data_IF_997512674791
#
_entry.id   IF_997512674791
#
_cell.length_a   1.000
_cell.length_b   1.000
_cell.length_c   1.000
_cell.angle_alpha   90.00
_cell.angle_beta   90.00
_cell.angle_gamma   90.00
#
_symmetry.space_group_name_H-M   'P 1'
#
loop_
_entity.id
_entity.type
_entity.pdbx_description
1 polymer ?
#
# COMPACT_ATOMS: atom_id res chain seq x y z
N UNK A 1 12.72 -20.21 5.88
CA UNK A 1 11.31 -21.22 6.54
C UNK A 1 10.23 -19.89 7.43
N UNK A 2 10.64 -18.38 7.49
CA UNK A 2 9.00 -17.28 7.95
C UNK A 2 8.39 -17.39 6.81
N UNK A 3 8.69 -17.45 5.32
CA UNK A 3 7.66 -17.28 4.57
C UNK A 3 6.83 -18.58 4.25
N UNK A 4 7.46 -19.47 4.76
CA UNK A 4 5.98 -20.38 4.31
C UNK A 4 5.60 -21.60 5.93
N UNK A 5 5.95 -20.58 7.10
CA UNK A 5 5.37 -20.67 8.34
C UNK A 5 5.35 -19.64 8.89
N UNK A 6 4.51 -18.67 8.69
CA UNK A 6 4.56 -17.09 9.30
C UNK A 6 3.97 -17.63 10.83
N UNK A 7 4.26 -16.48 11.62
CA UNK A 7 3.87 -16.66 13.04
C UNK A 7 2.62 -16.15 13.04
N UNK A 8 2.01 -16.61 14.46
CA UNK A 8 0.30 -16.07 14.61
C UNK A 8 0.73 -14.79 14.24
N UNK A 9 -0.61 -14.24 13.73
CA UNK A 9 -0.67 -12.40 13.87
C UNK A 9 -1.27 -12.27 15.03
N UNK A 10 -0.41 -11.71 16.03
CA UNK A 10 -1.00 -10.83 17.35
C UNK A 10 -2.19 -10.37 17.38
N UNK A 11 -2.49 -9.90 16.04
CA UNK A 11 -3.43 -8.62 15.94
C UNK A 11 -4.74 -8.98 15.05
N UNK A 12 -4.66 -10.43 14.79
CA UNK A 12 -5.98 -10.94 13.74
C UNK A 12 -7.00 -10.81 13.96
N UNK A 13 -7.57 -10.53 15.14
CA UNK A 13 -9.28 -10.25 15.66
C UNK A 13 -9.10 -8.79 15.69
N UNK A 14 -8.13 -8.04 16.28
CA UNK A 14 -8.29 -6.62 16.36
C UNK A 14 -8.16 -5.24 15.30
N UNK A 15 -7.33 -6.26 13.86
CA UNK A 15 -6.99 -5.26 12.67
C UNK A 15 -8.47 -4.96 12.46
N UNK A 16 -8.23 -3.59 12.28
CA UNK A 16 -9.59 -2.77 11.25
C UNK A 16 -9.56 -3.38 9.58
N UNK A 17 -10.80 -3.88 8.92
CA UNK A 17 -10.87 -4.29 7.90
C UNK A 17 -11.25 -2.80 6.99
N UNK A 18 -9.87 -2.64 6.29
CA UNK A 18 -9.80 -1.51 5.36
C UNK A 18 -9.81 -1.75 3.70
N UNK A 19 -10.33 -3.05 3.48
CA UNK A 19 -10.26 -3.72 2.29
C UNK A 19 -11.28 -3.40 0.97
N UNK A 20 -12.02 -2.32 1.79
CA UNK A 20 -13.34 -2.01 0.74
C UNK A 20 -12.44 -0.64 0.42
N UNK A 21 -11.58 0.19 0.85
CA UNK A 21 -11.05 1.57 0.81
C UNK A 21 -10.38 1.33 -0.50
N UNK A 22 -10.42 2.08 -1.79
CA UNK A 22 -8.94 2.28 -2.80
C UNK A 22 -7.98 2.84 -2.22
N UNK A 23 -7.10 1.72 -1.88
CA UNK A 23 -5.85 2.15 -1.17
C UNK A 23 -4.86 2.26 -2.74
N UNK A 24 -3.70 3.55 -2.85
CA UNK A 24 -3.17 3.43 -4.58
C UNK A 24 -1.88 3.26 -2.99
N UNK A 25 -0.24 3.17 -4.05
CA UNK A 25 0.58 3.67 -3.43
C UNK A 25 1.35 4.54 -4.54
N UNK A 26 2.35 5.30 -4.10
CA UNK A 26 3.50 5.93 -5.42
C UNK A 26 4.52 5.78 -5.01
N UNK A 27 5.36 5.60 -5.98
CA UNK A 27 6.69 5.02 -5.42
C UNK A 27 7.83 5.87 -7.12
N UNK A 28 8.70 4.93 -6.83
CA UNK A 28 9.68 4.89 -7.77
C UNK A 28 9.27 3.49 -8.74
N UNK A 29 9.33 3.52 -10.05
CA UNK A 29 9.39 2.46 -10.81
C UNK A 29 10.01 1.32 -10.54
N UNK A 30 10.88 1.55 -10.01
CA UNK A 30 12.37 0.09 -9.72
C UNK A 30 11.82 -0.44 -8.72
N UNK A 31 10.87 0.71 -7.55
CA UNK A 31 10.53 0.39 -6.18
C UNK A 31 9.72 -1.39 -6.00
N UNK A 32 10.61 -2.02 -5.08
CA UNK A 32 10.05 -3.63 -5.39
C UNK A 32 9.24 -3.58 -3.66
N UNK A 33 10.31 -3.30 -2.65
CA UNK A 33 9.73 -2.82 -1.30
C UNK A 33 8.95 -1.87 -1.45
N UNK A 34 7.64 -1.85 -1.09
CA UNK A 34 6.74 -0.63 -1.02
C UNK A 34 6.00 -0.60 0.30
N UNK A 35 6.46 0.58 0.81
CA UNK A 35 6.41 0.72 2.86
C UNK A 35 5.04 1.06 2.65
N UNK A 36 4.68 2.36 2.05
CA UNK A 36 3.35 2.80 2.34
C UNK A 36 1.98 2.91 1.13
N UNK A 37 1.32 3.40 1.74
CA UNK A 37 -0.01 3.43 0.95
C UNK A 37 -0.97 4.57 1.22
N UNK A 38 -2.25 4.88 0.39
CA UNK A 38 -2.79 5.98 1.02
C UNK A 38 -4.31 5.88 0.50
N UNK A 39 -5.06 5.83 1.31
CA UNK A 39 -6.60 5.92 1.38
C UNK A 39 -7.54 6.91 1.46
N UNK A 40 -8.60 7.34 0.94
CA UNK A 40 -9.76 8.12 1.25
C UNK A 40 -10.77 7.70 1.54
N UNK A 41 -11.07 8.07 2.79
CA UNK A 41 -12.58 7.39 3.52
C UNK A 41 -13.50 8.71 3.43
N UNK A 42 -14.44 8.82 3.00
CA UNK A 42 -15.86 9.97 3.06
C UNK A 42 -16.37 9.27 5.00
N UNK A 43 -16.81 10.27 5.23
CA UNK A 43 -16.95 10.30 6.38
C UNK A 43 -18.55 11.77 6.70
N UNK A 44 -19.66 10.87 7.12
CA UNK A 44 -20.77 11.57 7.54
C UNK A 44 -20.49 11.86 9.24
N UNK A 45 -20.65 13.39 9.22
CA UNK A 45 -21.15 13.98 10.35
C UNK A 45 -21.89 15.21 10.59
N UNK A 46 -22.29 15.24 12.18
CA UNK A 46 -23.26 16.10 12.38
C UNK A 46 -22.88 17.26 12.31
N UNK A 47 -22.12 17.89 11.47
CA UNK A 47 -21.96 19.47 11.05
C UNK A 47 -20.60 19.01 10.22
N UNK A 48 -20.28 20.94 9.83
CA UNK A 48 -19.16 20.80 9.39
C UNK A 48 -17.78 20.36 9.86
N UNK A 49 -17.16 19.29 9.62
CA UNK A 49 -15.58 19.23 10.04
C UNK A 49 -14.55 18.29 9.01
N UNK A 50 -13.56 19.08 8.75
CA UNK A 50 -12.77 19.06 7.89
C UNK A 50 -12.30 19.72 6.51
N UNK A 51 -11.76 19.58 5.41
CA UNK A 51 -11.35 20.28 4.01
C UNK A 51 -12.90 20.49 3.50
N UNK A 52 -13.81 21.22 4.13
CA UNK A 52 -14.98 21.52 3.24
C UNK A 52 -14.80 22.12 1.78
N UNK A 53 -15.77 21.93 1.04
CA UNK A 53 -15.44 22.15 -0.13
C UNK A 53 -14.19 21.57 -1.13
N UNK A 54 -13.74 20.84 -0.63
CA UNK A 54 -12.75 19.83 -1.43
C UNK A 54 -13.32 18.62 -2.33
N UNK A 55 -14.51 18.34 -2.11
CA UNK A 55 -15.48 18.03 -2.71
C UNK A 55 -16.96 18.07 -2.88
N UNK A 56 -17.48 18.57 -3.76
CA UNK A 56 -18.94 19.02 -3.44
C UNK A 56 -20.03 17.93 -2.41
N UNK A 57 -20.86 18.26 -1.28
CA UNK A 57 -21.73 17.41 -0.77
C UNK A 57 -21.02 16.38 0.36
N UNK A 58 -19.76 17.13 0.70
CA UNK A 58 -19.41 16.16 1.63
C UNK A 58 -19.31 16.90 3.19
N UNK A 59 -20.19 15.91 4.46
CA UNK A 59 -19.59 16.44 5.90
C UNK A 59 -18.20 16.38 6.03
N UNK A 60 -16.95 15.80 5.57
CA UNK A 60 -15.85 15.41 6.30
C UNK A 60 -15.23 14.35 5.26
N UNK A 61 -13.84 14.27 5.40
CA UNK A 61 -13.09 13.19 4.54
C UNK A 61 -11.45 12.89 5.63
N UNK A 62 -11.66 11.84 5.56
CA UNK A 62 -10.55 10.86 6.48
C UNK A 62 -9.23 10.57 5.84
N UNK A 63 -8.43 10.80 6.00
CA UNK A 63 -6.98 10.45 4.98
C UNK A 63 -7.01 9.31 5.68
N UNK A 64 -6.19 8.24 5.14
CA UNK A 64 -5.32 6.90 5.71
C UNK A 64 -4.25 6.51 5.27
N UNK A 65 -3.05 6.94 6.27
CA UNK A 65 -1.42 6.38 5.72
C UNK A 65 -1.62 4.66 6.23
N UNK A 66 -1.39 3.88 5.43
CA UNK A 66 -0.50 2.85 5.39
C UNK A 66 0.29 2.28 5.27
N UNK A 67 1.16 2.25 6.87
CA UNK A 67 2.33 1.56 6.34
C UNK A 67 2.78 0.20 6.79
N UNK A 68 3.49 -0.37 6.07
CA UNK A 68 3.77 -2.39 6.48
C UNK A 68 3.93 -2.34 7.49
N UNK A 69 3.07 -3.62 7.90
CA UNK A 69 3.89 -4.35 9.26
C UNK A 69 4.56 -5.45 9.31
N UNK A 70 5.91 -5.44 9.05
CA UNK A 70 6.48 -6.24 9.22
C UNK A 70 6.74 -6.76 10.50
N UNK A 71 6.37 -6.14 11.76
CA UNK A 71 6.63 -6.51 12.61
C UNK A 71 5.19 -7.64 13.15
N UNK A 72 4.22 -7.67 12.99
CA UNK A 72 3.66 -8.94 12.61
C UNK A 72 4.53 -10.23 12.53
N UNK A 73 4.98 -10.50 12.06
CA UNK A 73 6.33 -11.44 11.39
C UNK A 73 7.31 -11.71 12.19
N UNK A 74 7.86 -10.55 13.10
CA UNK A 74 9.01 -10.83 13.79
C UNK A 74 8.80 -11.03 14.96
N UNK A 75 8.07 -11.75 15.57
CA UNK A 75 7.92 -12.18 16.69
C UNK A 75 8.68 -12.75 17.83
N UNK A 76 9.30 -12.12 18.88
CA UNK A 76 10.47 -13.09 19.27
C UNK A 76 10.68 -14.26 19.82
N UNK A 77 11.56 -15.29 19.62
CA UNK A 77 11.39 -17.02 19.78
C UNK A 77 10.83 -17.75 18.81
N UNK A 78 9.98 -17.10 17.82
CA UNK A 78 9.76 -17.95 16.80
C UNK A 78 10.51 -18.58 15.60
N UNK A 79 10.38 -19.30 15.10
CA UNK A 79 12.06 -20.31 14.57
C UNK A 79 12.05 -19.18 13.36
N UNK A 80 13.91 -18.88 13.30
CA UNK A 80 14.16 -18.21 12.55
C UNK A 80 14.12 -16.40 12.56
N UNK A 81 13.42 -16.31 13.07
CA UNK A 81 12.63 -14.22 13.57
C UNK A 81 14.49 -14.08 14.13
N UNK A 82 15.27 -14.67 15.15
CA UNK A 82 16.60 -14.29 15.93
C UNK A 82 17.31 -13.86 14.55
N UNK A 83 17.83 -15.07 14.20
CA UNK A 83 18.64 -14.64 12.96
C UNK A 83 18.31 -13.57 11.66
N UNK A 84 17.09 -13.55 11.85
CA UNK A 84 16.41 -13.02 10.55
C UNK A 84 16.72 -11.39 11.16
N UNK A 85 16.82 -11.16 12.47
CA UNK A 85 16.76 -9.92 13.16
C UNK A 85 18.54 -9.82 13.34
N UNK A 86 18.98 -10.58 13.53
CA UNK A 86 20.54 -10.49 13.54
C UNK A 86 21.50 -9.91 12.26
N UNK A 87 21.15 -10.61 11.05
CA UNK A 87 21.02 -10.30 9.93
C UNK A 87 20.84 -8.62 9.92
N UNK A 88 19.67 -8.19 9.98
CA UNK A 88 19.27 -7.19 9.63
C UNK A 88 20.03 -5.96 10.62
N UNK A 89 20.40 -5.98 11.94
CA UNK A 89 21.28 -5.49 13.05
C UNK A 89 22.81 -5.30 12.21
N UNK A 90 23.43 -6.31 11.70
CA UNK A 90 24.45 -6.27 11.30
C UNK A 90 24.82 -5.61 9.70
N UNK A 91 23.17 -5.18 9.40
CA UNK A 91 23.08 -4.24 8.07
C UNK A 91 22.78 -2.75 8.45
N UNK A 92 22.95 -2.47 9.62
CA UNK A 92 22.46 -1.16 10.94
C UNK A 92 21.30 -1.14 10.69
N UNK A 93 20.18 -1.76 10.00
CA UNK A 93 18.88 -1.96 10.75
C UNK A 93 18.06 -1.03 9.65
N UNK A 94 19.07 -0.96 8.42
CA UNK A 94 18.21 -0.16 7.30
C UNK A 94 18.58 -1.27 5.69
N UNK A 95 18.12 -0.89 4.61
CA UNK A 95 18.09 -0.93 3.36
C UNK A 95 19.46 -0.28 2.98
N UNK A 96 20.44 -0.98 2.32
CA UNK A 96 21.38 0.29 1.75
C UNK A 96 21.25 -0.23 -0.05
N UNK A 97 21.21 1.57 -0.12
CA UNK A 97 21.36 1.48 -1.89
C UNK A 97 22.46 2.02 -2.49
N UNK A 98 23.03 1.06 -3.80
CA UNK A 98 23.88 1.66 -4.57
C UNK A 98 23.46 1.91 -5.68
N UNK A 99 24.80 2.64 -6.95
CA UNK A 99 23.75 3.24 -7.78
C UNK A 99 23.64 1.75 -8.67
N UNK A 100 23.86 0.55 -8.42
CA UNK A 100 23.64 -0.44 -8.91
C UNK A 100 22.74 -1.47 -8.38
N UNK A 101 21.94 -0.94 -7.54
CA UNK A 101 21.04 -1.47 -6.98
C UNK A 101 20.58 -1.36 -5.15
N UNK A 102 20.24 -2.11 -4.89
CA UNK A 102 19.77 -1.92 -3.26
C UNK A 102 20.22 -3.54 -2.52
N UNK A 103 20.92 -3.42 -1.21
CA UNK A 103 20.87 -4.37 -0.41
C UNK A 103 19.82 -4.56 0.63
N UNK A 104 18.69 -5.25 0.63
CA UNK A 104 17.65 -5.41 1.76
C UNK A 104 18.10 -5.03 3.02
N UNK A 105 17.06 -4.13 3.86
CA UNK A 105 17.32 -5.10 5.20
C UNK A 105 17.23 -6.37 5.74
N UNK A 106 16.29 -7.07 5.37
CA UNK A 106 15.50 -8.28 5.42
C UNK A 106 15.93 -8.65 3.69
N UNK A 107 15.60 -10.50 3.90
CA UNK A 107 15.42 -11.32 2.36
C UNK A 107 14.61 -10.99 1.16
N UNK A 108 14.93 -10.61 0.13
CA UNK A 108 13.90 -10.20 -0.40
C UNK A 108 12.95 -10.42 -0.29
N UNK A 109 12.74 -12.54 -0.40
CA UNK A 109 11.40 -12.54 -0.40
C UNK A 109 10.47 -12.45 0.64
N UNK A 110 10.78 -11.62 1.78
CA UNK A 110 10.16 -11.30 2.80
C UNK A 110 10.11 -9.68 2.72
N UNK A 111 10.70 -9.18 2.28
CA UNK A 111 10.76 -7.50 2.45
C UNK A 111 10.39 -6.88 0.64
N UNK A 112 10.07 -7.93 0.00
CA UNK A 112 9.72 -7.92 -1.40
C UNK A 112 8.41 -8.10 -1.54
N UNK A 113 8.08 -9.03 -0.58
CA UNK A 113 7.08 -10.29 -0.39
C UNK A 113 5.95 -9.74 0.47
N UNK A 114 5.87 -10.77 1.53
CA UNK A 114 4.49 -10.17 2.85
C UNK A 114 5.05 -8.70 3.09
N UNK A 115 6.77 -7.97 3.43
CA UNK A 115 6.49 -6.97 4.44
C UNK A 115 6.23 -5.94 3.32
N UNK A 116 5.75 -5.92 1.74
CA UNK A 116 5.26 -4.92 1.35
C UNK A 116 4.23 -4.65 0.71
N UNK A 117 3.65 -3.50 0.76
CA UNK A 117 2.30 -2.98 0.17
C UNK A 117 2.38 -3.94 -1.28
N UNK A 118 1.47 -4.94 -1.57
CA UNK A 118 1.62 -5.76 -3.14
C UNK A 118 0.65 -5.55 -3.77
N UNK A 119 0.34 -4.60 -5.33
CA UNK A 119 -0.64 -4.68 -5.83
C UNK A 119 -1.62 -6.26 -6.04
N UNK A 120 -2.90 -5.75 -5.81
CA UNK A 120 -4.14 -6.80 -5.78
C UNK A 120 -3.88 -7.97 -4.93
N UNK A 121 -2.86 -8.01 -3.73
CA UNK A 121 -3.09 -8.47 -2.51
C UNK A 121 -3.95 -7.47 -1.37
N UNK A 122 -4.33 -9.05 -0.24
CA UNK A 122 -4.76 -8.19 0.97
C UNK A 122 -3.23 -8.44 1.72
N UNK A 123 -2.85 -7.62 2.07
CA UNK A 123 -1.40 -6.89 3.04
C UNK A 123 -1.89 -6.30 4.63
N UNK A 124 -1.31 -6.45 5.72
CA UNK A 124 -1.05 -6.03 6.87
C UNK A 124 -0.77 -5.04 6.82
N UNK A 125 -1.20 -4.03 7.98
CA UNK A 125 -0.47 -2.65 7.68
C UNK A 125 -0.70 -2.15 9.49
N UNK A 126 -0.12 -1.47 9.59
CA UNK A 126 -0.79 -0.15 10.51
C UNK A 126 -0.82 1.30 9.92
N UNK A 127 -2.11 1.11 10.08
CA UNK A 127 -2.95 2.48 9.64
C UNK A 127 -2.98 3.60 10.49
N UNK A 128 -2.83 4.84 10.20
CA UNK A 128 -2.69 6.16 10.45
C UNK A 128 -4.09 6.83 9.79
N UNK A 129 -5.39 6.82 10.39
CA UNK A 129 -6.43 7.90 9.83
C UNK A 129 -6.43 9.48 10.88
N UNK A 130 -6.42 10.48 9.89
CA UNK A 130 -6.63 11.42 10.25
C UNK A 130 -7.89 12.21 9.32
N UNK A 131 -8.26 13.50 10.31
CA UNK A 131 -9.50 14.36 9.84
C UNK A 131 -8.44 15.46 9.57
N UNK A 132 -8.46 16.19 8.57
CA UNK A 132 -7.79 17.69 8.84
C UNK A 132 -8.81 18.79 8.75
N UNK A 133 -8.59 19.46 9.60
CA UNK A 133 -9.78 21.10 9.66
C UNK A 133 -8.81 21.65 8.13
N UNK A 134 -9.93 22.74 7.72
CA UNK A 134 -9.77 23.62 6.66
C UNK A 134 -8.72 24.57 6.49
N UNK A 135 -8.06 24.43 7.53
CA UNK A 135 -6.78 25.10 8.22
C UNK A 135 -5.57 24.15 7.83
N UNK A 136 -5.89 22.70 7.82
CA UNK A 136 -5.00 22.02 7.67
C UNK A 136 -4.76 20.95 9.40
N UNK A 137 -4.96 21.81 10.43
CA UNK A 137 -4.98 20.96 11.74
C UNK A 137 -5.64 19.75 11.73
N UNK A 138 -5.07 18.98 12.49
CA UNK A 138 -5.83 17.48 13.23
C UNK A 138 -7.19 18.22 13.79
N UNK A 139 -8.16 17.50 13.17
CA UNK A 139 -9.47 17.50 13.74
C UNK A 139 -9.54 16.32 14.39
N UNK A 140 -8.87 14.81 14.06
CA UNK A 140 -8.82 13.98 14.56
C UNK A 140 -8.18 12.85 14.04
N UNK A 141 -7.33 12.10 14.97
CA UNK A 141 -6.64 11.18 14.76
C UNK A 141 -6.46 9.74 15.17
N UNK A 142 -6.71 8.56 14.58
CA UNK A 142 -6.57 7.57 14.94
C UNK A 142 -5.30 6.36 14.20
N UNK A 143 -4.98 5.61 15.42
CA UNK A 143 -4.16 4.67 14.65
C UNK A 143 -4.51 3.05 15.32
N UNK A 144 -4.14 2.23 14.16
CA UNK A 144 -4.56 1.13 14.43
C UNK A 144 -4.16 -0.26 13.57
N UNK A 145 -3.64 -1.15 13.82
CA UNK A 145 -3.36 -2.54 12.88
C UNK A 145 -4.72 -2.34 12.36
N UNK A 146 -4.59 -2.80 11.07
CA UNK A 146 -5.43 -2.80 9.82
C UNK A 146 -5.14 -4.00 8.58
N UNK A 147 -6.16 -4.52 8.04
CA UNK A 147 -6.11 -4.76 6.16
C UNK A 147 -6.34 -4.29 5.36
N UNK A 148 -5.34 -4.22 4.03
CA UNK A 148 -5.88 -3.14 3.03
C UNK A 148 -5.89 -4.04 2.00
N UNK A 149 -6.44 -3.43 0.62
CA UNK A 149 -6.09 -4.25 -0.14
C UNK A 149 -6.00 -3.10 -1.63
N UNK A 150 -4.23 -3.38 -2.05
CA UNK A 150 -3.94 -2.07 -2.70
C UNK A 150 -4.55 -2.27 -4.04
N UNK A 151 -5.30 -1.34 -4.52
CA UNK A 151 -5.86 -0.99 -5.74
C UNK A 151 -4.68 -1.20 -6.94
N UNK A 152 -3.91 0.05 -6.56
CA UNK A 152 -2.92 0.49 -7.39
C UNK A 152 -1.71 0.83 -7.38
N UNK A 153 -0.52 0.58 -7.73
CA UNK A 153 0.35 0.92 -7.80
C UNK A 153 1.00 2.04 -8.79
N UNK A 154 1.17 3.11 -8.52
CA UNK A 154 1.33 4.11 -9.04
C UNK A 154 2.63 4.47 -9.58
N UNK A 155 3.86 5.16 -10.51
CA UNK A 155 4.90 5.80 -10.47
C UNK A 155 4.82 7.26 -10.22
N UNK A 156 5.41 8.13 -9.83
CA UNK A 156 5.19 9.48 -9.31
C UNK A 156 5.45 9.99 -10.70
N UNK A 157 5.56 9.72 -11.79
CA UNK A 157 5.20 10.17 -13.03
C UNK A 157 3.76 9.83 -13.75
N UNK A 158 3.39 8.88 -13.16
CA UNK A 158 1.34 8.24 -13.41
C UNK A 158 0.95 9.39 -12.59
N UNK A 159 1.14 9.39 -11.18
CA UNK A 159 0.47 10.02 -10.48
C UNK A 159 0.53 11.95 -10.49
N UNK A 160 1.25 12.11 -10.66
CA UNK A 160 1.84 13.69 -11.70
C UNK A 160 0.93 14.21 -12.80
N UNK A 161 0.68 12.74 -14.13
CA UNK A 161 -0.73 12.78 -14.94
C UNK A 161 -1.45 12.67 -14.55
N UNK A 162 -2.02 12.27 -13.43
CA UNK A 162 -3.01 12.52 -12.85
C UNK A 162 -3.90 13.51 -12.66
N UNK A 163 -3.24 13.87 -11.81
CA UNK A 163 -3.23 15.39 -11.50
C UNK A 163 -3.52 16.27 -12.46
N UNK A 164 -2.21 16.64 -13.05
CA UNK A 164 -2.54 17.31 -14.48
C UNK A 164 -4.02 17.31 -14.71
N UNK A 165 -4.15 15.93 -15.02
CA UNK A 165 -5.74 15.57 -15.74
C UNK A 165 -6.87 16.56 -15.12
N UNK A 166 -6.79 15.97 -13.94
CA UNK A 166 -7.77 16.61 -12.73
C UNK A 166 -8.32 18.03 -12.53
N UNK A 167 -7.05 18.81 -13.31
CA UNK A 167 -7.00 20.07 -13.11
C UNK A 167 -6.60 20.71 -14.57
N UNK A 168 -7.40 19.90 -15.22
CA UNK A 168 -7.67 20.75 -16.86
C UNK A 168 -6.14 21.00 -17.79
N UNK A 169 -5.08 20.50 -17.03
CA UNK A 169 -3.72 20.91 -17.56
C UNK A 169 -3.71 19.97 -18.46
N UNK A 170 -3.16 20.29 -19.43
CA UNK A 170 -2.29 19.18 -20.89
C UNK A 170 -1.05 18.22 -19.95
N UNK A 171 -1.17 17.13 -20.17
CA UNK A 171 0.26 16.15 -19.37
C UNK A 171 1.73 16.92 -20.01
N UNK A 172 2.96 17.13 -19.04
CA UNK A 172 3.73 18.11 -19.52
C UNK A 172 4.26 16.80 -20.43
N UNK A 173 5.29 17.42 -21.79
CA UNK A 173 5.36 16.60 -23.06
C UNK A 173 5.91 15.68 -23.04
N UNK A 174 6.60 14.87 -22.08
CA UNK A 174 7.01 13.51 -21.74
C UNK A 174 6.43 12.44 -21.52
N UNK A 175 5.06 12.46 -22.01
CA UNK A 175 4.44 11.23 -21.39
C UNK A 175 3.56 10.77 -22.97
N UNK A 176 4.01 10.11 -23.66
CA UNK A 176 3.23 9.52 -24.79
C UNK A 176 3.09 8.17 -24.42
N UNK A 177 1.92 7.84 -23.81
CA UNK A 177 1.31 6.45 -23.29
C UNK A 177 0.52 5.77 -24.20
N UNK A 178 0.82 4.83 -24.96
CA UNK A 178 -0.08 3.74 -26.00
C UNK A 178 -1.50 3.85 -25.17
N UNK A 179 -2.67 4.08 -25.51
CA UNK A 179 -3.90 4.27 -25.79
C UNK A 179 -4.54 3.16 -24.91
N UNK A 180 -4.56 2.41 -23.61
CA UNK A 180 -5.43 1.82 -23.19
C UNK A 180 -6.10 2.12 -21.87
N UNK A 181 -6.50 2.80 -21.45
CA UNK A 181 -6.90 3.33 -19.70
C UNK A 181 -7.86 3.96 -19.96
N UNK A 182 -8.72 4.56 -20.36
CA UNK A 182 -9.97 5.19 -20.83
C UNK A 182 -11.40 4.74 -19.87
N UNK A 183 -11.15 3.44 -20.36
CA UNK A 183 -12.32 2.80 -20.30
C UNK A 183 -12.32 1.92 -18.62
N UNK A 184 -11.28 1.84 -17.58
CA UNK A 184 -11.67 1.12 -16.66
C UNK A 184 -12.27 1.57 -15.30
N UNK A 185 -12.07 3.15 -15.76
CA UNK A 185 -13.02 4.06 -14.43
C UNK A 185 -14.38 4.34 -14.78
N UNK A 186 -14.68 3.38 -15.56
CA UNK A 186 -16.24 3.68 -15.87
C UNK A 186 -17.27 2.49 -16.58
N UNK A 187 -16.25 1.25 -15.73
CA UNK A 187 -17.11 -0.04 -15.97
C UNK A 187 -17.36 -0.99 -14.82
N UNK A 188 -16.93 -0.03 -13.46
CA UNK A 188 -17.43 -1.05 -12.78
C UNK A 188 -18.50 -1.25 -11.51
N UNK A 189 -19.90 -0.37 -12.63
CA UNK A 189 -21.18 -0.53 -12.28
C UNK A 189 -21.77 -1.58 -13.14
N UNK A 190 -21.54 -2.51 -13.90
CA UNK A 190 -22.16 -3.66 -14.37
C UNK A 190 -21.70 -5.24 -14.53
N UNK A 191 -22.08 -5.88 -13.60
CA UNK A 191 -22.54 -7.35 -13.56
C UNK A 191 -21.56 -8.24 -14.16
N UNK A 192 -21.06 -9.18 -13.12
CA UNK A 192 -21.09 -10.20 -12.97
C UNK A 192 -21.13 -11.36 -14.76
N UNK A 193 -19.95 -12.56 -14.83
CA UNK A 193 -20.21 -13.82 -14.28
C UNK A 193 -19.16 -14.61 -15.89
N UNK A 194 -18.30 -16.01 -15.44
CA UNK A 194 -17.54 -17.14 -16.19
C UNK A 194 -16.72 -16.85 -16.73
N UNK A 195 -15.83 -17.58 -16.43
CA UNK A 195 -14.83 -18.72 -16.61
C UNK A 195 -13.95 -18.50 -17.63
N UNK A 196 -12.24 -19.21 -17.13
CA UNK A 196 -11.52 -19.71 -18.36
C UNK A 196 -10.44 -19.91 -17.64
N UNK A 197 -9.38 -20.70 -17.90
CA UNK A 197 -8.34 -21.93 -16.95
C UNK A 197 -6.93 -21.34 -18.14
N UNK A 198 -6.07 -21.50 -17.65
CA UNK A 198 -4.52 -21.80 -17.75
C UNK A 198 -3.63 -20.78 -17.97
N UNK A 199 -2.07 -21.21 -17.25
CA UNK A 199 -1.40 -22.04 -17.19
C UNK A 199 0.11 -22.13 -17.31
N UNK A 200 1.26 -22.30 -16.41
CA UNK A 200 1.94 -22.37 -16.57
C UNK A 200 3.06 -20.89 -16.95
N UNK A 201 4.07 -20.47 -16.20
CA UNK A 201 5.45 -21.36 -15.56
C UNK A 201 6.29 -20.59 -15.10
N UNK A 202 7.47 -21.48 -14.88
CA UNK A 202 8.10 -21.29 -13.44
C UNK A 202 8.88 -20.10 -13.40
N UNK A 203 9.46 -19.95 -12.19
CA UNK A 203 9.96 -19.03 -11.58
C UNK A 203 11.09 -19.35 -10.32
N UNK A 204 12.54 -19.88 -10.56
CA UNK A 204 13.02 -20.09 -9.45
C UNK A 204 12.98 -19.78 -8.47
N UNK A 205 12.62 -20.34 -7.19
CA UNK A 205 12.28 -20.28 -6.09
C UNK A 205 13.88 -20.18 -4.95
N UNK A 206 14.00 -18.89 -4.73
CA UNK A 206 15.43 -18.85 -4.10
C UNK A 206 14.64 -19.08 -2.13
N UNK A 207 14.95 -20.01 -2.20
CA UNK A 207 14.58 -20.35 -0.60
C UNK A 207 14.47 -19.31 0.73
N UNK A 208 13.56 -18.95 1.04
CA UNK A 208 13.75 -18.30 2.91
C UNK A 208 14.27 -19.23 3.30
N UNK A 209 15.88 -18.85 4.39
CA UNK A 209 16.00 -19.69 4.90
C UNK A 209 15.11 -19.22 6.60
#
# INVERSE_FOLDING_TARGET
>A
VLAASPPPDPHATTRLNLTHLRCITIDDQSTTEVDDGLSVQLIDTDGPLGLEGLLPGLSAVRFWVHVADPDRWLRPGWPGVEQLLESARSRGGRSLYFPWGNAPMFPRCLSEGPFSLRQHKEVEVLSFGAVLRSDGSLADLCVSPARVRVTHKLTYQQADQLLATAQGASPPAAATFHQTTTDTIAAANGSSSSGGAGGGNDGSEQQCA
#
